data_IF_735202005127
#
_entry.id   IF_735202005127
#
_cell.length_a   1.000
_cell.length_b   1.000
_cell.length_c   1.000
_cell.angle_alpha   90.00
_cell.angle_beta   90.00
_cell.angle_gamma   90.00
#
_symmetry.space_group_name_H-M   'P 1'
#
loop_
_entity.id
_entity.type
_entity.pdbx_description
1 polymer ?
#
# COMPACT_ATOMS: atom_id res chain seq x y z
N UNK A 1 -20.73 -2.44 -22.11
CA UNK A 1 -19.40 -2.63 -21.50
C UNK A 1 -18.99 -4.13 -21.46
N UNK A 2 -17.90 -5.22 -21.95
CA UNK A 2 -17.78 -6.83 -21.22
C UNK A 2 -17.39 -6.97 -19.66
N UNK A 3 -18.07 -7.74 -19.60
CA UNK A 3 -17.37 -8.17 -18.43
C UNK A 3 -16.17 -7.94 -17.79
N UNK A 4 -15.55 -8.21 -18.50
CA UNK A 4 -14.10 -8.92 -18.84
C UNK A 4 -13.58 -7.20 -18.34
N UNK A 5 -13.79 -5.78 -18.81
CA UNK A 5 -13.60 -4.61 -19.09
C UNK A 5 -13.88 -4.20 -17.19
N UNK A 6 -14.88 -4.65 -16.70
CA UNK A 6 -15.74 -4.22 -15.49
C UNK A 6 -14.51 -4.85 -14.47
N UNK A 7 -13.74 -6.36 -14.70
CA UNK A 7 -13.23 -7.01 -13.80
C UNK A 7 -11.98 -6.38 -13.85
N UNK A 8 -11.20 -5.84 -14.93
CA UNK A 8 -10.03 -5.36 -15.22
C UNK A 8 -9.79 -3.78 -14.33
N UNK A 9 -11.01 -2.72 -14.95
CA UNK A 9 -10.95 -1.59 -14.22
C UNK A 9 -11.07 -1.86 -12.55
N UNK A 10 -11.93 -2.61 -12.05
CA UNK A 10 -12.26 -3.43 -10.61
C UNK A 10 -10.43 -3.49 -10.30
N UNK A 11 -9.46 -4.62 -10.99
CA UNK A 11 -8.70 -4.80 -10.21
C UNK A 11 -7.69 -3.91 -10.52
N UNK A 12 -7.47 -3.11 -11.27
CA UNK A 12 -6.38 -2.01 -11.59
C UNK A 12 -7.05 -1.01 -10.81
N UNK A 13 -7.84 -0.64 -10.16
CA UNK A 13 -8.35 0.74 -9.58
C UNK A 13 -8.16 -0.10 -8.04
N UNK A 14 -8.34 -1.52 -7.49
CA UNK A 14 -7.91 -2.11 -6.56
C UNK A 14 -6.68 -1.90 -6.30
N UNK A 15 -5.46 -1.96 -7.13
CA UNK A 15 -4.23 -1.77 -7.28
C UNK A 15 -4.14 -0.47 -7.00
N UNK A 16 -4.25 0.80 -7.68
CA UNK A 16 -4.06 2.09 -7.84
C UNK A 16 -4.53 2.62 -6.32
N UNK A 17 -5.76 2.25 -5.44
CA UNK A 17 -6.20 2.59 -4.57
C UNK A 17 -5.49 2.03 -3.26
N UNK A 18 -5.04 0.51 -3.14
CA UNK A 18 -4.88 0.08 -2.49
C UNK A 18 -3.33 -0.40 -2.21
N UNK A 19 -2.70 0.18 -3.73
CA UNK A 19 -0.80 -0.09 -3.30
C UNK A 19 -0.37 1.67 -3.70
N UNK A 20 -1.41 2.75 -3.95
CA UNK A 20 -0.32 3.92 -3.68
C UNK A 20 0.25 4.28 -2.22
N UNK A 21 1.39 4.64 -2.59
CA UNK A 21 1.55 5.35 -1.17
C UNK A 21 1.05 6.80 -0.63
N UNK A 22 1.68 7.60 0.06
CA UNK A 22 0.89 9.00 0.72
C UNK A 22 1.55 9.61 -0.56
N UNK A 23 0.67 10.08 -1.07
CA UNK A 23 1.07 11.28 -1.96
C UNK A 23 1.13 12.43 -1.79
N UNK A 24 0.79 12.41 -0.26
CA UNK A 24 1.27 14.39 -0.04
C UNK A 24 2.79 13.95 0.48
N UNK A 25 2.78 13.54 1.29
CA UNK A 25 4.18 12.81 1.97
C UNK A 25 5.55 12.58 0.86
N UNK A 26 5.23 11.71 -0.33
CA UNK A 26 5.68 11.58 -1.52
C UNK A 26 6.15 12.94 -2.53
N UNK A 27 5.11 13.67 -2.60
CA UNK A 27 5.23 15.57 -3.38
C UNK A 27 5.81 16.46 -2.41
N UNK A 28 5.59 16.63 -1.10
CA UNK A 28 6.96 16.94 0.06
C UNK A 28 8.30 16.96 -0.16
N UNK A 29 8.87 15.48 0.01
CA UNK A 29 9.67 14.48 -0.14
C UNK A 29 10.63 15.28 -1.72
N UNK A 30 9.68 15.21 -3.15
CA UNK A 30 10.31 15.48 -4.50
C UNK A 30 10.51 16.94 -4.25
N UNK A 31 9.38 17.61 -3.63
CA UNK A 31 9.39 19.07 -4.21
C UNK A 31 10.60 20.21 -3.10
N UNK A 32 11.36 19.25 -2.04
CA UNK A 32 12.38 19.41 -1.01
C UNK A 32 13.48 19.69 -1.80
N UNK A 33 13.83 20.77 -1.81
CA UNK A 33 15.33 21.35 -2.43
C UNK A 33 16.93 20.93 -2.11
N UNK A 34 16.54 19.54 -1.42
CA UNK A 34 17.44 18.52 -1.05
C UNK A 34 17.73 17.51 -1.64
N UNK A 35 16.34 17.21 -2.39
CA UNK A 35 16.38 15.68 -3.57
C UNK A 35 16.81 16.07 -5.12
N UNK A 36 17.82 15.62 -5.34
CA UNK A 36 18.52 15.44 -6.95
C UNK A 36 17.55 15.23 -7.35
N UNK A 37 17.58 15.93 -8.46
CA UNK A 37 16.97 15.70 -9.87
C UNK A 37 16.18 14.31 -10.43
N UNK A 38 17.28 13.47 -10.27
CA UNK A 38 17.17 12.08 -10.86
C UNK A 38 16.60 11.32 -10.07
N UNK A 39 16.55 11.42 -8.38
CA UNK A 39 16.10 11.11 -7.43
C UNK A 39 14.45 11.46 -7.33
N UNK A 40 14.15 12.72 -7.70
CA UNK A 40 12.84 13.15 -7.94
C UNK A 40 12.23 12.55 -8.65
N UNK A 41 13.20 12.40 -9.94
CA UNK A 41 12.12 11.18 -11.53
C UNK A 41 11.64 9.57 -11.21
N UNK A 42 12.67 9.73 -9.94
CA UNK A 42 12.79 7.92 -9.57
C UNK A 42 11.57 7.44 -8.92
N UNK A 43 11.43 8.94 -7.97
CA UNK A 43 9.99 8.80 -6.86
C UNK A 43 9.00 9.43 -7.36
N UNK A 44 8.85 9.90 -8.55
CA UNK A 44 7.65 10.29 -9.14
C UNK A 44 7.51 8.79 -9.88
N UNK A 45 8.44 8.73 -10.91
CA UNK A 45 7.51 6.83 -11.20
C UNK A 45 7.57 5.96 -10.18
N UNK A 46 7.81 5.71 -9.12
CA UNK A 46 7.56 4.68 -7.94
C UNK A 46 5.93 4.86 -7.96
N UNK A 47 5.87 6.50 -7.43
CA UNK A 47 4.57 7.24 -6.72
C UNK A 47 3.31 7.02 -7.77
N UNK A 48 3.79 7.29 -9.33
CA UNK A 48 2.51 7.10 -10.16
C UNK A 48 2.42 5.89 -10.46
N UNK A 49 3.37 4.46 -10.56
CA UNK A 49 3.86 3.19 -10.68
C UNK A 49 2.22 2.66 -10.67
N UNK A 50 1.12 2.45 -9.52
CA UNK A 50 0.29 2.30 -9.37
C UNK A 50 -0.72 2.50 -10.03
N UNK A 51 -1.07 3.56 -10.73
CA UNK A 51 -1.95 3.78 -11.85
C UNK A 51 -2.09 3.62 -12.76
N UNK A 52 -0.15 3.48 -13.20
CA UNK A 52 -0.37 2.94 -14.79
C UNK A 52 -1.34 1.73 -15.25
N UNK A 53 -1.77 0.80 -14.68
CA UNK A 53 -2.35 -0.17 -14.62
C UNK A 53 -3.75 -0.01 -15.23
N UNK A 54 -4.34 1.25 -14.71
CA UNK A 54 -5.32 1.89 -14.77
C UNK A 54 -5.40 2.47 -16.08
N UNK A 55 -4.59 3.47 -16.24
CA UNK A 55 -4.26 4.30 -17.27
C UNK A 55 -4.36 3.39 -18.54
N UNK A 56 -3.48 2.23 -18.60
CA UNK A 56 -3.47 1.11 -19.77
C UNK A 56 -4.62 0.79 -20.14
N UNK A 57 -5.07 0.28 -18.98
CA UNK A 57 -6.38 -0.34 -19.21
C UNK A 57 -7.70 0.26 -19.47
N UNK A 58 -7.41 1.32 -19.15
CA UNK A 58 -8.68 2.62 -19.78
C UNK A 58 -8.08 3.18 -21.56
N UNK A 59 -6.84 3.47 -21.39
CA UNK A 59 -6.51 3.68 -23.02
C UNK A 59 -6.83 2.16 -23.82
N UNK A 60 -6.84 1.28 -23.26
CA UNK A 60 -7.04 0.06 -24.11
C UNK A 60 -8.72 -0.35 -24.51
N UNK A 61 -9.56 0.16 -23.46
CA UNK A 61 -10.82 -0.13 -23.50
C UNK A 61 -11.57 1.28 -24.56
N UNK A 62 -11.23 2.50 -23.98
CA UNK A 62 -11.46 3.66 -24.85
C UNK A 62 -11.13 3.97 -26.45
N UNK A 63 -10.00 3.94 -26.77
CA UNK A 63 -9.06 4.14 -27.96
C UNK A 63 -9.22 2.29 -28.61
N UNK A 64 -8.95 1.42 -28.17
CA UNK A 64 -8.82 0.13 -28.51
C UNK A 64 -7.23 -0.47 -28.68
N UNK A 65 -6.39 0.76 -28.53
CA UNK A 65 -5.14 0.70 -28.35
C UNK A 65 -4.45 -1.03 -27.83
N UNK A 66 -3.49 -1.49 -28.88
CA UNK A 66 -3.30 -2.95 -28.10
C UNK A 66 -1.17 -2.57 -28.51
N UNK A 67 -0.60 -3.22 -27.52
CA UNK A 67 0.72 -3.36 -27.59
C UNK A 67 0.99 -4.59 -28.33
N UNK A 68 2.16 -4.66 -29.06
CA UNK A 68 2.60 -5.78 -29.46
C UNK A 68 2.99 -6.43 -28.64
N UNK A 69 2.89 -7.80 -28.97
CA UNK A 69 3.07 -8.73 -28.06
C UNK A 69 4.50 -8.64 -27.99
N UNK A 70 5.53 -9.24 -28.53
CA UNK A 70 7.09 -8.73 -28.58
C UNK A 70 7.46 -7.59 -27.78
N UNK A 71 6.94 -6.48 -27.41
CA UNK A 71 7.07 -5.46 -26.87
C UNK A 71 6.56 -5.46 -25.56
N UNK A 72 5.68 -6.08 -25.33
CA UNK A 72 4.51 -6.82 -24.30
C UNK A 72 5.56 -7.42 -23.55
N UNK A 73 5.97 -8.73 -24.16
CA UNK A 73 6.93 -9.52 -23.49
C UNK A 73 7.76 -9.05 -23.08
N UNK A 74 8.85 -8.33 -23.47
CA UNK A 74 10.05 -7.74 -23.35
C UNK A 74 9.95 -6.75 -22.12
N UNK A 75 8.79 -5.89 -21.89
CA UNK A 75 8.76 -4.70 -21.36
C UNK A 75 8.06 -5.52 -19.81
N UNK A 76 7.10 -6.51 -20.05
CA UNK A 76 7.20 -7.69 -18.96
C UNK A 76 8.38 -8.01 -17.89
N UNK A 77 9.06 -8.78 -18.69
CA UNK A 77 10.44 -9.04 -18.73
C UNK A 77 11.17 -8.09 -17.46
N UNK A 78 10.91 -7.03 -18.20
CA UNK A 78 12.23 -5.98 -18.03
C UNK A 78 11.50 -5.58 -16.47
N UNK A 79 10.08 -5.17 -16.21
CA UNK A 79 9.23 -5.15 -14.91
C UNK A 79 9.71 -5.57 -14.07
N UNK A 80 9.28 -7.03 -14.48
CA UNK A 80 9.48 -8.08 -13.01
C UNK A 80 10.95 -7.92 -12.91
N UNK A 81 12.24 -7.92 -13.85
CA UNK A 81 13.56 -8.11 -12.94
C UNK A 81 13.56 -6.70 -12.45
N UNK A 82 13.26 -5.35 -12.91
CA UNK A 82 13.80 -4.65 -11.88
C UNK A 82 12.72 -4.18 -10.86
N UNK A 83 11.23 -4.46 -10.74
CA UNK A 83 10.79 -4.31 -9.79
C UNK A 83 11.14 -5.66 -8.44
N UNK A 84 11.62 -7.13 -8.67
CA UNK A 84 12.36 -7.68 -7.93
C UNK A 84 13.21 -6.81 -7.29
N UNK A 85 14.08 -6.36 -8.39
CA UNK A 85 15.51 -5.82 -7.43
C UNK A 85 15.11 -4.56 -6.63
N UNK A 86 14.47 -4.27 -7.40
CA UNK A 86 13.88 -2.70 -6.07
C UNK A 86 13.57 -3.65 -4.80
N UNK A 87 12.74 -4.27 -4.93
CA UNK A 87 11.94 -4.96 -3.97
C UNK A 87 12.87 -5.63 -3.07
N UNK A 88 14.15 -5.87 -3.25
CA UNK A 88 14.88 -7.40 -2.64
C UNK A 88 16.18 -5.78 -2.24
N UNK A 89 16.28 -4.62 -2.52
CA UNK A 89 17.40 -3.85 -2.39
C UNK A 89 16.34 -3.08 -1.18
N UNK A 90 15.17 -2.81 -1.13
CA UNK A 90 14.36 -2.58 -0.09
C UNK A 90 14.45 -3.21 1.13
N UNK A 91 14.40 -4.53 1.10
CA UNK A 91 14.15 -5.86 1.94
C UNK A 91 15.88 -5.21 2.56
N UNK A 92 17.12 -5.47 1.54
CA UNK A 92 18.25 -5.64 2.01
C UNK A 92 18.62 -3.90 3.07
N UNK A 93 18.07 -3.23 3.32
CA UNK A 93 18.18 -1.68 3.51
C UNK A 93 17.13 -1.77 5.16
N UNK A 94 16.02 -2.30 4.62
CA UNK A 94 15.02 -2.35 6.17
C UNK A 94 15.24 -3.43 7.03
N UNK A 95 16.42 -4.14 6.73
CA UNK A 95 16.24 -6.03 6.98
C UNK A 95 15.01 -6.56 7.64
N UNK A 96 13.86 -5.77 6.60
CA UNK A 96 12.13 -6.26 7.25
C UNK A 96 12.02 -7.09 5.84
N UNK A 97 12.21 -8.33 6.24
CA UNK A 97 11.75 -9.93 5.34
C UNK A 97 10.11 -10.25 4.90
N UNK A 98 9.39 -8.31 5.01
CA UNK A 98 7.77 -8.53 5.06
C UNK A 98 7.19 -8.99 4.05
N UNK A 99 6.05 -8.99 4.10
CA UNK A 99 4.69 -8.57 3.26
C UNK A 99 5.25 -7.34 2.88
N UNK A 100 6.09 -5.93 2.65
CA UNK A 100 6.40 -5.24 1.86
C UNK A 100 7.10 -5.63 0.69
N UNK A 101 8.13 -6.83 0.96
CA UNK A 101 8.33 -7.90 -0.15
C UNK A 101 7.07 -7.88 -1.29
N UNK A 102 6.29 -8.82 -0.75
CA UNK A 102 4.85 -9.26 -0.71
C UNK A 102 3.89 -8.46 -1.74
N UNK A 103 4.09 -7.27 -1.09
CA UNK A 103 2.98 -6.40 -1.75
C UNK A 103 3.91 -5.62 -3.25
N UNK A 104 4.76 -5.73 -3.20
CA UNK A 104 6.21 -4.91 -4.33
C UNK A 104 6.64 -5.78 -4.92
N UNK A 105 6.26 -7.12 -5.12
CA UNK A 105 6.36 -8.17 -5.85
C UNK A 105 4.82 -8.08 -6.59
N UNK A 106 3.66 -8.60 -6.00
CA UNK A 106 2.45 -8.24 -6.96
C UNK A 106 1.91 -7.11 -7.49
N UNK A 107 2.47 -5.49 -6.81
CA UNK A 107 2.34 -4.31 -7.67
C UNK A 107 3.33 -4.52 -8.99
N UNK A 108 4.58 -5.07 -8.92
CA UNK A 108 5.42 -5.38 -9.89
C UNK A 108 4.53 -6.43 -10.90
N UNK A 109 4.20 -7.62 -10.78
CA UNK A 109 3.45 -8.31 -11.53
C UNK A 109 2.32 -7.77 -12.32
N UNK A 110 1.43 -7.06 -11.45
CA UNK A 110 0.56 -6.52 -11.72
C UNK A 110 0.69 -5.45 -12.67
N UNK A 111 1.78 -4.65 -12.49
CA UNK A 111 2.19 -3.59 -13.60
C UNK A 111 2.79 -4.55 -14.74
N UNK A 112 3.02 -5.67 -15.02
CA UNK A 112 3.75 -6.42 -15.71
C UNK A 112 2.59 -6.72 -16.68
N UNK A 113 1.67 -7.48 -16.03
CA UNK A 113 0.68 -8.40 -16.04
C UNK A 113 -0.31 -7.32 -17.12
N UNK A 114 -0.77 -6.08 -16.81
CA UNK A 114 -1.58 -4.92 -17.46
C UNK A 114 -1.05 -4.63 -18.45
N UNK A 115 0.22 -4.48 -19.39
CA UNK A 115 1.15 -4.47 -20.42
C UNK A 115 0.69 -5.53 -21.35
N UNK A 116 0.53 -7.05 -20.69
CA UNK A 116 0.25 -8.23 -21.04
C UNK A 116 -1.22 -8.25 -21.48
N UNK A 117 -1.77 -8.20 -20.79
CA UNK A 117 -3.31 -7.90 -20.91
C UNK A 117 -4.47 -6.95 -21.84
N UNK A 118 -3.42 -6.11 -22.41
CA UNK A 118 -3.85 -5.03 -23.31
C UNK A 118 -2.57 -5.21 -24.76
N UNK A 119 -2.28 -6.41 -24.46
CA UNK A 119 -1.16 -6.55 -25.56
C UNK A 119 -1.97 -7.42 -26.73
N UNK A 120 -1.45 -7.55 -27.92
CA UNK A 120 -1.75 -8.79 -29.08
C UNK A 120 -1.48 -9.86 -29.20
N UNK A 121 -1.54 -10.53 -28.21
CA UNK A 121 -1.35 -11.80 -27.45
C UNK A 121 -2.49 -12.45 -28.16
N UNK A 122 -2.23 -13.85 -28.96
CA UNK A 122 -3.07 -14.17 -29.64
C UNK A 122 -3.74 -15.65 -28.53
N UNK A 123 -2.36 -16.38 -27.56
CA UNK A 123 -2.71 -17.21 -27.10
C UNK A 123 -3.60 -16.66 -25.43
N UNK A 124 -4.33 -18.01 -25.37
CA UNK A 124 -5.23 -17.66 -23.87
C UNK A 124 -4.53 -18.11 -23.27
N UNK A 125 -3.55 -19.13 -23.29
CA UNK A 125 -3.09 -19.81 -22.28
C UNK A 125 -1.70 -18.89 -21.04
N UNK A 126 -1.37 -17.99 -22.33
CA UNK A 126 -0.95 -17.05 -21.71
C UNK A 126 -1.37 -15.93 -21.13
N UNK A 127 -2.60 -15.65 -22.17
CA UNK A 127 -3.07 -14.44 -21.39
C UNK A 127 -3.98 -14.61 -20.16
N UNK A 128 -4.01 -15.83 -19.67
CA UNK A 128 -4.74 -16.21 -18.03
C UNK A 128 -3.19 -16.39 -16.97
N UNK A 129 -1.59 -16.74 -17.53
CA UNK A 129 -0.98 -17.12 -16.52
C UNK A 129 -0.40 -15.55 -16.49
N UNK A 130 0.01 -15.20 -17.53
CA UNK A 130 0.99 -13.63 -17.49
C UNK A 130 -0.09 -12.71 -17.56
N UNK A 131 -1.00 -12.92 -17.25
CA UNK A 131 -1.99 -11.76 -17.47
C UNK A 131 -3.06 -12.02 -16.26
N UNK A 132 -4.19 -12.40 -16.49
CA UNK A 132 -5.47 -12.36 -15.52
C UNK A 132 -4.69 -13.32 -14.16
N UNK A 133 -3.94 -14.17 -14.13
CA UNK A 133 -3.98 -14.38 -12.50
C UNK A 133 -2.78 -13.72 -11.79
N UNK A 134 -1.58 -12.72 -12.76
CA UNK A 134 -0.83 -11.84 -11.61
C UNK A 134 -1.52 -10.61 -11.80
N UNK A 135 -2.49 -10.20 -12.16
CA UNK A 135 -3.75 -9.17 -11.90
C UNK A 135 -4.36 -9.34 -10.86
N UNK A 136 -5.00 -10.26 -11.47
CA UNK A 136 -5.77 -10.54 -9.79
C UNK A 136 -5.64 -10.96 -8.55
N UNK A 137 -4.16 -11.36 -8.46
CA UNK A 137 -4.09 -11.33 -7.16
C UNK A 137 -2.99 -9.95 -6.94
N UNK A 138 -2.71 -9.26 -7.49
CA UNK A 138 -2.35 -7.57 -7.24
C UNK A 138 -3.06 -6.75 -7.04
N UNK A 139 -4.99 -6.93 -7.52
CA UNK A 139 -5.86 -6.38 -7.24
C UNK A 139 -6.62 -7.26 -5.85
N UNK A 140 -6.43 -8.17 -5.64
CA UNK A 140 -6.82 -9.01 -4.28
C UNK A 140 -6.02 -8.40 -3.30
N UNK A 141 -4.66 -8.14 -3.94
CA UNK A 141 -3.82 -7.60 -2.41
C UNK A 141 -3.71 -5.84 -2.24
N UNK A 142 -4.46 -5.26 -3.21
CA UNK A 142 -4.47 -4.12 -3.39
C UNK A 142 -5.92 -3.99 -2.55
N UNK A 143 -7.15 -4.69 -2.65
CA UNK A 143 -8.64 -4.89 -1.68
C UNK A 143 -8.26 -5.48 -0.59
N UNK A 144 -7.50 -6.09 0.17
CA UNK A 144 -7.13 -6.39 1.26
C UNK A 144 -6.39 -5.41 1.58
N UNK A 145 -5.31 -4.74 0.99
CA UNK A 145 -4.76 -3.13 1.65
C UNK A 145 -5.73 -2.36 2.22
N UNK A 146 -7.19 -1.62 1.35
CA UNK A 146 -8.24 -1.03 1.68
C UNK A 146 -8.73 -1.56 2.76
N UNK A 147 -9.03 -3.20 3.00
CA UNK A 147 -9.79 -3.39 3.84
C UNK A 147 -9.11 -3.19 5.22
N UNK A 148 -7.50 -3.48 5.36
CA UNK A 148 -7.44 -3.35 6.47
C UNK A 148 -7.42 -1.80 7.03
N UNK A 149 -6.88 -0.92 6.14
CA UNK A 149 -7.16 0.46 6.28
C UNK A 149 -8.38 1.00 6.95
N UNK A 150 -9.32 0.77 5.96
CA UNK A 150 -10.72 0.39 6.83
C UNK A 150 -11.56 0.37 8.48
N UNK A 151 -10.46 -0.87 8.42
CA UNK A 151 -10.59 -1.64 9.55
C UNK A 151 -9.87 -0.77 11.08
N UNK A 152 -8.65 -0.33 10.98
CA UNK A 152 -7.91 0.75 11.49
C UNK A 152 -8.65 1.85 11.66
N UNK A 153 -9.50 2.53 10.96
CA UNK A 153 -10.46 3.59 10.93
C UNK A 153 -11.50 3.42 11.90
N UNK A 154 -11.95 2.00 11.33
CA UNK A 154 -13.94 1.68 12.41
C UNK A 154 -13.12 1.49 13.53
N UNK A 155 -12.09 0.16 14.04
CA UNK A 155 -11.79 0.25 15.65
C UNK A 155 -11.40 1.40 15.85
N UNK A 156 -10.87 2.19 15.38
CA UNK A 156 -10.12 3.79 16.34
C UNK A 156 -11.64 4.43 16.46
N UNK A 157 -12.40 4.26 15.83
CA UNK A 157 -13.83 5.38 16.12
C UNK A 157 -14.62 4.31 16.89
N UNK A 158 -14.62 3.67 16.89
CA UNK A 158 -15.29 2.85 18.02
C UNK A 158 -14.89 2.79 19.33
N UNK A 159 -13.45 2.04 19.60
CA UNK A 159 -12.89 2.51 20.80
C UNK A 159 -13.39 4.00 21.35
N UNK A 160 -12.72 5.00 20.32
CA UNK A 160 -12.68 6.69 20.94
C UNK A 160 -14.14 6.89 21.69
N UNK A 161 -15.15 6.36 20.89
CA UNK A 161 -16.57 6.80 21.52
C UNK A 161 -16.80 8.00 21.71
N UNK A 162 -16.64 8.75 20.33
CA UNK A 162 -16.60 10.34 20.14
C UNK A 162 -15.54 10.98 21.35
N UNK A 163 -14.91 10.54 21.74
CA UNK A 163 -13.74 11.58 22.41
C UNK A 163 -12.31 11.60 21.48
N UNK A 164 -11.81 12.58 21.23
CA UNK A 164 -10.33 12.66 20.35
C UNK A 164 -9.39 11.47 20.95
N UNK A 165 -8.35 11.61 20.16
CA UNK A 165 -8.02 10.25 19.70
C UNK A 165 -6.92 10.25 18.46
N UNK A 166 -5.38 9.61 18.74
CA UNK A 166 -4.64 9.50 17.96
C UNK A 166 -4.26 8.43 17.65
N UNK A 167 -3.71 7.67 16.28
CA UNK A 167 -2.73 6.90 16.02
C UNK A 167 -1.50 7.15 15.87
N UNK A 168 -0.83 6.66 16.62
CA UNK A 168 0.86 6.49 16.26
C UNK A 168 1.60 5.28 16.05
N UNK A 169 2.61 5.13 15.13
CA UNK A 169 3.08 4.10 14.83
C UNK A 169 4.30 4.00 15.60
N UNK A 170 4.81 2.82 15.51
CA UNK A 170 5.82 2.05 16.31
C UNK A 170 6.92 3.18 16.87
N UNK A 171 7.60 3.81 15.72
CA UNK A 171 8.31 4.57 16.05
C UNK A 171 7.96 6.04 16.98
N UNK A 172 6.83 6.07 17.10
CA UNK A 172 6.17 6.90 17.86
C UNK A 172 5.33 8.46 17.27
N UNK A 173 5.83 8.04 15.65
CA UNK A 173 5.24 8.91 15.21
C UNK A 173 3.87 9.14 14.79
N UNK A 174 2.98 10.28 14.64
CA UNK A 174 1.51 10.33 14.13
C UNK A 174 1.53 9.79 13.08
N UNK A 175 0.60 8.96 12.88
CA UNK A 175 0.18 8.00 11.26
C UNK A 175 -0.55 10.17 10.89
N UNK A 176 -0.15 9.95 9.67
CA UNK A 176 -0.31 11.54 8.96
C UNK A 176 -1.82 11.24 8.18
N UNK A 177 -1.97 10.06 7.79
CA UNK A 177 -3.21 9.46 6.56
C UNK A 177 -3.53 8.25 6.55
N UNK A 178 -4.71 8.14 5.92
CA UNK A 178 -5.21 6.68 5.57
C UNK A 178 -4.29 5.77 5.13
N UNK A 179 -3.31 6.23 4.00
CA UNK A 179 -2.71 5.60 3.25
C UNK A 179 -1.31 5.33 4.43
N UNK A 180 -1.26 6.19 4.98
CA UNK A 180 0.03 5.43 6.10
C UNK A 180 -0.69 4.09 7.14
N UNK A 181 -1.71 3.78 7.08
CA UNK A 181 -2.46 2.77 8.07
C UNK A 181 -2.58 1.22 7.14
N UNK A 182 -2.58 1.68 6.04
CA UNK A 182 -2.55 0.15 5.04
C UNK A 182 -1.93 -1.15 5.19
N UNK A 183 -0.62 -0.12 6.02
CA UNK A 183 0.45 -1.23 6.43
C UNK A 183 0.48 -1.65 7.62
N UNK A 184 -0.89 -1.05 8.03
CA UNK A 184 -0.18 -1.74 9.96
C UNK A 184 -0.96 -3.08 10.12
N UNK A 185 -1.19 -3.54 9.22
CA UNK A 185 -1.12 -5.25 9.32
C UNK A 185 0.21 -5.92 9.85
N UNK A 186 1.58 -5.23 9.33
CA UNK A 186 2.09 -6.29 9.28
C UNK A 186 4.11 -5.37 9.64
N UNK A 187 4.09 -4.08 9.33
CA UNK A 187 5.07 -3.43 9.72
C UNK A 187 5.49 -3.31 11.08
N UNK A 188 5.76 -4.61 11.78
CA UNK A 188 6.76 -4.47 12.61
C UNK A 188 8.34 -3.61 12.91
N UNK A 189 7.89 -2.28 12.40
CA UNK A 189 9.53 -1.85 11.94
C UNK A 189 10.63 -1.57 12.70
N UNK A 190 10.74 -2.21 13.65
CA UNK A 190 11.24 -2.37 15.01
C UNK A 190 11.30 -3.32 15.64
N UNK A 191 12.00 -4.61 15.35
CA UNK A 191 12.07 -5.72 16.74
C UNK A 191 13.42 -5.77 17.73
N UNK A 192 12.77 -4.63 18.19
CA UNK A 192 14.08 -4.97 19.63
C UNK A 192 14.73 -6.24 20.17
N UNK A 193 15.50 -6.86 19.72
CA UNK A 193 15.84 -8.46 20.34
C UNK A 193 15.16 -8.45 21.65
N UNK A 194 13.95 -8.89 22.06
CA UNK A 194 14.32 -9.67 23.69
C UNK A 194 13.01 -9.57 23.89
N UNK A 195 11.97 -9.45 23.69
CA UNK A 195 9.83 -8.91 23.95
C UNK A 195 9.82 -9.24 22.62
N UNK A 196 8.44 -10.52 22.44
CA UNK A 196 7.92 -10.46 21.29
C UNK A 196 6.44 -9.32 21.23
N UNK A 197 6.70 -8.21 21.77
CA UNK A 197 5.75 -7.60 20.90
C UNK A 197 5.79 -6.95 20.46
N UNK A 198 5.37 -6.71 18.87
CA UNK A 198 4.95 -6.02 17.79
C UNK A 198 3.69 -5.51 17.81
N UNK A 199 3.68 -4.07 18.26
CA UNK A 199 3.75 -3.03 18.48
C UNK A 199 3.52 -2.45 16.98
N UNK A 200 2.68 -2.58 16.06
CA UNK A 200 2.47 -1.99 14.93
C UNK A 200 1.76 -0.53 14.61
N UNK A 201 0.85 -0.46 15.54
CA UNK A 201 0.27 1.00 16.08
C UNK A 201 -0.40 0.81 17.37
N UNK A 202 -0.40 2.21 18.00
CA UNK A 202 -0.81 2.19 19.49
C UNK A 202 -2.19 3.62 19.09
N UNK A 203 -3.40 3.07 19.82
CA UNK A 203 -4.57 3.94 19.69
C UNK A 203 -4.43 4.76 20.93
N UNK A 204 -4.17 5.99 20.88
CA UNK A 204 -4.61 6.93 22.61
C UNK A 204 -5.57 7.20 22.45
N UNK A 205 -6.30 7.24 23.33
CA UNK A 205 -8.08 8.15 24.01
C UNK A 205 -7.63 8.95 24.88
N UNK A 206 -8.42 11.00 24.40
CA UNK A 206 -8.24 11.32 25.64
C UNK A 206 -9.48 11.43 26.99
N UNK A 207 -8.14 10.88 28.04
CA UNK A 207 -8.99 11.05 28.96
C UNK A 207 -9.16 9.13 29.28
N UNK A 208 -8.53 8.79 28.55
CA UNK A 208 -8.25 7.16 29.06
C UNK A 208 -6.84 6.67 29.54
N UNK A 209 -7.23 6.27 30.44
CA UNK A 209 -6.20 5.50 30.93
C UNK A 209 -5.57 3.92 30.55
N UNK A 210 -6.21 3.87 29.77
CA UNK A 210 -6.36 2.35 28.99
C UNK A 210 -5.78 2.58 27.62
N UNK A 211 -4.62 1.58 26.99
CA UNK A 211 -3.99 2.15 25.90
C UNK A 211 -4.27 1.16 24.85
N UNK A 212 -4.41 0.74 23.48
CA UNK A 212 -4.42 -0.31 22.77
C UNK A 212 -3.84 -0.85 21.43
N UNK A 213 -3.33 -1.53 21.20
CA UNK A 213 -2.30 -1.95 20.06
C UNK A 213 -2.86 -2.31 19.23
N UNK A 214 -2.91 -2.35 18.47
CA UNK A 214 -3.44 -2.77 16.82
C UNK A 214 -2.90 -4.07 16.95
N UNK A 215 -3.97 -5.20 17.03
CA UNK A 215 -3.39 -6.57 16.74
C UNK A 215 -4.20 -7.20 15.39
N UNK A 216 -2.67 -7.66 14.70
CA UNK A 216 -3.42 -8.42 13.38
C UNK A 216 -4.11 -9.63 13.81
N UNK A 217 -3.87 -10.39 14.37
CA UNK A 217 -4.77 -11.55 14.25
C UNK A 217 -6.15 -11.63 15.28
N UNK A 218 -6.96 -10.15 15.38
CA UNK A 218 -7.94 -9.67 15.88
C UNK A 218 -8.18 -9.02 14.70
N UNK A 219 -7.54 -8.31 14.34
CA UNK A 219 -7.96 -7.10 12.76
C UNK A 219 -8.22 -5.91 13.42
N UNK A 220 -7.85 -5.55 14.48
CA UNK A 220 -8.85 -4.74 15.50
C UNK A 220 -7.51 -3.74 16.86
N UNK A 221 -8.28 -2.80 17.22
CA UNK A 221 -7.72 -2.16 18.79
C UNK A 221 -7.97 -3.36 19.76
N UNK A 222 -6.79 -4.10 20.38
CA UNK A 222 -7.24 -4.29 21.68
C UNK A 222 -5.90 -4.22 22.79
N UNK A 223 -6.81 -3.94 24.33
CA UNK A 223 -6.32 -3.27 25.54
C UNK A 223 -4.58 -3.38 25.92
N UNK A 224 -3.55 -2.96 25.91
CA UNK A 224 -2.45 -3.69 25.76
C UNK A 224 -2.10 -2.82 27.55
N UNK A 225 -1.31 -3.59 28.62
CA UNK A 225 -0.53 -3.43 29.83
C UNK A 225 0.44 -2.99 29.40
N UNK A 226 1.36 -3.50 28.43
CA UNK A 226 2.30 -2.85 28.16
C UNK A 226 2.91 -1.16 27.81
N UNK A 227 3.97 -0.98 28.41
CA UNK A 227 4.76 0.42 28.48
C UNK A 227 4.55 0.77 27.05
N UNK A 228 4.15 1.69 26.39
CA UNK A 228 3.86 2.43 25.39
C UNK A 228 4.46 3.90 25.16
N UNK A 229 4.98 4.05 25.80
CA UNK A 229 5.33 5.47 26.51
C UNK A 229 6.28 6.16 25.44
N UNK A 230 6.78 5.38 25.13
CA UNK A 230 7.85 5.69 23.21
C UNK A 230 7.24 6.16 22.44
N UNK A 231 6.10 5.22 22.55
CA UNK A 231 5.19 5.43 21.11
C UNK A 231 4.27 6.91 21.29
N UNK A 232 3.77 7.29 22.68
CA UNK A 232 2.83 8.04 22.94
C UNK A 232 2.69 9.94 22.56
N UNK A 233 3.81 10.50 21.29
CA UNK A 233 4.17 11.56 21.10
C UNK A 233 2.97 12.26 19.91
N UNK A 234 2.00 11.43 19.83
CA UNK A 234 1.06 11.63 19.97
C UNK A 234 -0.07 12.37 20.61
N UNK A 235 -0.83 13.81 20.35
CA UNK A 235 -1.54 14.42 20.76
C UNK A 235 -3.17 14.23 20.48
N UNK A 236 -3.62 13.46 20.97
CA UNK A 236 -5.02 13.48 20.20
C UNK A 236 -5.86 14.31 20.06
N UNK A 237 -6.99 14.39 19.14
CA UNK A 237 -7.42 15.61 18.39
C UNK A 237 -8.95 14.97 18.49
N UNK A 238 -9.86 15.99 18.05
CA UNK A 238 -11.74 15.39 17.83
C UNK A 238 -11.18 15.64 15.65
N UNK A 239 -11.97 14.54 16.17
CA UNK A 239 -11.91 14.17 14.26
C UNK A 239 -10.81 14.02 13.43
N UNK A 240 -9.77 12.85 14.22
CA UNK A 240 -8.50 12.75 14.02
C UNK A 240 -8.51 12.28 12.66
N UNK A 241 -9.26 11.47 11.79
CA UNK A 241 -9.39 10.89 9.95
C UNK A 241 -9.50 12.28 9.34
N UNK A 242 -10.71 13.25 9.90
CA UNK A 242 -10.64 13.95 8.91
C UNK A 242 -9.48 14.94 8.72
N UNK A 243 -8.79 15.02 9.77
CA UNK A 243 -7.24 16.06 10.01
C UNK A 243 -6.43 15.48 9.17
N UNK A 244 -6.37 14.08 9.27
CA UNK A 244 -5.29 12.78 8.49
C UNK A 244 -5.62 13.05 7.11
N UNK A 245 -6.84 13.11 6.56
CA UNK A 245 -6.53 13.04 4.92
C UNK A 245 -6.97 11.44 4.74
N UNK A 246 -7.81 11.30 3.73
CA UNK A 246 -8.47 9.43 3.70
C UNK A 246 -7.74 9.65 2.28
N UNK A 247 -7.11 10.31 1.71
CA UNK A 247 -6.38 9.91 0.53
C UNK A 247 -4.99 10.58 0.29
#
# INVERSE_FOLDING_TARGET
MKREHSFLLGATGAIALGLSPDYAAALAYITSEFVPFEWAILTAICITSPLLPVALVAAHIFTGMRIHWLLASFLFGLIVLFGTLASLVWVAVTFVLSLSLAHGMTLTLGLASSLFLVSSVSSADARLWFGWVPIGLAGLSGLWSLLMAGLVVLSSIVIADGKPFCVAQASGNRVTGVAAVRGFALYATEATHGLTFEFHAVLVVEGSEQKYNWSYAKHRFVETGYPTSAMEKCTPVEGFWITAGLF
#
